data_IF_365280581990
#
_entry.id   IF_365280581990
#
_cell.length_a   1.000
_cell.length_b   1.000
_cell.length_c   1.000
_cell.angle_alpha   90.00
_cell.angle_beta   90.00
_cell.angle_gamma   90.00
#
_symmetry.space_group_name_H-M   'P 1'
#
loop_
_entity.id
_entity.type
_entity.pdbx_description
1 polymer ?
#
# COMPACT_ATOMS: atom_id res chain seq x y z
N UNK A 1 -15.90 4.67 5.98
CA UNK A 1 -14.70 4.64 5.33
C UNK A 1 -14.91 4.98 4.28
N UNK A 2 -14.45 6.37 3.77
CA UNK A 2 -14.51 7.17 2.58
C UNK A 2 -14.40 6.51 1.09
N UNK A 3 -15.07 6.22 0.50
CA UNK A 3 -14.99 5.27 -0.82
C UNK A 3 -13.91 6.42 -2.03
N UNK A 4 -13.52 7.27 -1.81
CA UNK A 4 -12.78 8.25 -2.18
C UNK A 4 -11.23 7.55 -2.06
N UNK A 5 -10.78 6.59 -0.64
CA UNK A 5 -9.31 6.35 -0.99
C UNK A 5 -9.17 5.01 -1.46
N UNK A 6 -10.18 4.29 -2.13
CA UNK A 6 -9.13 2.89 -2.59
C UNK A 6 -9.54 3.30 -3.85
N UNK A 7 -10.01 4.28 -4.92
CA UNK A 7 -9.90 4.46 -6.22
C UNK A 7 -8.43 5.92 -6.06
N UNK A 8 -8.37 6.46 -4.99
CA UNK A 8 -7.26 7.54 -5.24
C UNK A 8 -5.80 6.92 -4.97
N UNK A 9 -5.63 5.99 -4.14
CA UNK A 9 -4.47 5.20 -4.70
C UNK A 9 -3.95 4.38 -5.86
N UNK A 10 -4.66 4.13 -6.73
CA UNK A 10 -5.11 3.59 -8.43
C UNK A 10 -4.66 4.56 -9.56
N UNK A 11 -5.33 5.78 -8.93
CA UNK A 11 -5.21 6.98 -9.67
C UNK A 11 -3.52 7.74 -9.05
N UNK A 12 -3.36 7.73 -7.53
CA UNK A 12 -1.73 8.45 -7.64
C UNK A 12 -0.63 7.29 -8.24
N UNK A 13 -0.68 6.16 -8.12
CA UNK A 13 0.39 5.48 -8.57
C UNK A 13 0.73 5.58 -10.27
N UNK A 14 -0.42 6.18 -11.35
CA UNK A 14 0.04 6.28 -12.40
C UNK A 14 0.20 7.82 -12.88
N UNK A 15 0.82 8.45 -11.96
CA UNK A 15 0.61 10.31 -12.53
C UNK A 15 1.97 10.92 -11.70
N UNK A 16 2.35 11.22 -11.89
CA UNK A 16 3.84 11.97 -11.67
C UNK A 16 2.77 13.27 -11.02
N UNK A 17 3.64 13.36 -9.56
CA UNK A 17 2.68 14.28 -8.70
C UNK A 17 3.49 15.33 -8.32
N UNK A 18 5.57 15.18 -8.54
CA UNK A 18 6.68 15.87 -8.17
C UNK A 18 7.00 15.71 -9.32
N UNK A 19 7.03 17.22 -10.44
CA UNK A 19 7.70 17.56 -11.27
C UNK A 19 9.41 17.90 -11.24
N UNK A 20 9.88 18.08 -12.18
CA UNK A 20 11.25 18.22 -11.83
C UNK A 20 11.73 19.76 -11.70
N UNK A 21 11.19 21.07 -11.85
CA UNK A 21 10.55 22.12 -11.66
C UNK A 21 10.45 22.19 -10.30
N UNK A 22 8.99 21.69 -9.93
CA UNK A 22 9.16 21.58 -8.30
C UNK A 22 10.10 20.93 -7.47
N UNK A 23 11.09 19.93 -7.65
CA UNK A 23 11.89 19.57 -7.33
C UNK A 23 13.27 20.67 -7.17
N UNK A 24 13.54 21.23 -8.21
CA UNK A 24 14.51 22.63 -8.69
C UNK A 24 13.89 23.56 -7.89
N UNK A 25 13.05 24.07 -7.08
CA UNK A 25 12.52 24.81 -6.45
C UNK A 25 12.17 24.43 -5.03
N UNK A 26 12.82 23.15 -4.56
CA UNK A 26 12.88 22.99 -3.17
C UNK A 26 13.97 23.87 -2.51
N UNK A 27 14.35 24.16 -1.21
CA UNK A 27 15.32 24.07 -0.71
C UNK A 27 16.55 23.46 -0.80
N UNK A 28 17.77 23.55 -0.73
CA UNK A 28 18.70 22.74 -0.56
C UNK A 28 18.66 22.10 0.90
N UNK A 29 18.96 20.83 0.56
CA UNK A 29 18.89 19.69 2.04
C UNK A 29 17.36 18.93 2.26
N UNK A 30 16.34 19.64 1.43
CA UNK A 30 15.27 19.31 1.35
C UNK A 30 15.46 17.49 1.30
N UNK A 31 14.43 16.46 1.56
CA UNK A 31 14.58 15.12 1.26
C UNK A 31 12.90 14.89 0.48
N UNK A 32 13.28 14.02 -0.21
CA UNK A 32 11.66 13.55 -0.80
C UNK A 32 10.94 12.34 -0.89
N UNK A 33 10.14 11.38 -0.42
CA UNK A 33 10.50 9.79 -0.28
C UNK A 33 9.42 9.32 -1.31
N UNK A 34 9.86 8.81 -2.04
CA UNK A 34 9.05 8.46 -3.19
C UNK A 34 8.52 7.41 -2.84
N UNK A 35 7.63 6.25 -2.18
CA UNK A 35 6.67 5.53 -2.10
C UNK A 35 6.14 4.61 -3.10
N UNK A 36 5.64 5.48 -4.32
CA UNK A 36 5.42 4.68 -5.71
C UNK A 36 6.52 4.12 -6.39
N UNK A 37 7.61 4.46 -6.26
CA UNK A 37 8.78 3.82 -7.12
C UNK A 37 9.04 2.62 -7.73
N UNK A 38 8.44 1.84 -7.08
CA UNK A 38 8.03 0.47 -7.59
C UNK A 38 7.41 -0.01 -8.68
N UNK A 39 6.32 1.19 -9.06
CA UNK A 39 5.17 0.89 -9.33
C UNK A 39 4.93 1.63 -10.18
N UNK A 40 5.75 3.02 -10.84
CA UNK A 40 6.46 3.54 -11.86
C UNK A 40 6.50 5.16 -11.01
N UNK A 41 6.21 5.15 -9.84
CA UNK A 41 6.52 6.33 -8.98
C UNK A 41 6.18 7.65 -9.13
N UNK A 42 5.87 8.84 -8.40
CA UNK A 42 4.74 9.81 -8.47
C UNK A 42 6.46 11.02 -8.34
N UNK A 43 7.66 11.21 -8.61
CA UNK A 43 8.14 11.52 -8.48
C UNK A 43 9.13 11.65 -9.63
N UNK A 44 9.24 12.64 -10.54
CA UNK A 44 10.21 12.82 -11.61
C UNK A 44 11.71 13.09 -11.51
N UNK A 45 12.19 11.64 -12.02
CA UNK A 45 13.72 11.51 -11.85
C UNK A 45 13.93 10.80 -10.73
N UNK A 46 12.70 10.04 -9.71
CA UNK A 46 12.98 8.84 -8.85
C UNK A 46 13.56 7.63 -10.08
N UNK A 47 14.19 6.96 -8.90
CA UNK A 47 14.85 5.65 -9.39
C UNK A 47 14.60 4.78 -8.33
N UNK A 48 14.19 3.11 -8.87
CA UNK A 48 14.09 2.08 -7.89
C UNK A 48 15.02 1.97 -6.99
N UNK A 49 15.34 1.86 -5.66
CA UNK A 49 16.24 1.56 -4.56
C UNK A 49 17.39 2.39 -4.83
N UNK A 50 17.50 3.42 -5.66
CA UNK A 50 18.45 4.30 -5.36
C UNK A 50 17.94 6.09 -4.57
N UNK A 51 19.10 6.92 -4.57
CA UNK A 51 18.63 7.72 -3.56
C UNK A 51 19.88 8.76 -4.57
N UNK A 52 18.84 9.89 -5.50
CA UNK A 52 19.50 10.81 -6.72
C UNK A 52 19.33 12.21 -5.70
N UNK A 53 20.48 12.81 -5.77
CA UNK A 53 20.15 14.29 -5.21
C UNK A 53 20.66 15.40 -6.65
N UNK A 54 19.34 16.31 -6.72
CA UNK A 54 19.06 17.29 -7.72
C UNK A 54 18.68 18.26 -7.18
N UNK A 55 20.11 19.14 -7.21
CA UNK A 55 20.59 20.20 -6.71
C UNK A 55 20.51 21.03 -4.94
N UNK A 56 20.77 19.86 -4.38
CA UNK A 56 20.92 19.45 -3.19
C UNK A 56 19.57 19.12 -2.31
N UNK A 57 18.83 18.58 -3.24
CA UNK A 57 17.52 17.80 -2.63
C UNK A 57 17.64 16.35 -3.06
N UNK A 58 17.12 15.84 -1.84
CA UNK A 58 17.65 13.98 -2.06
C UNK A 58 15.96 13.66 -2.41
N UNK A 59 15.97 12.78 -3.44
CA UNK A 59 14.73 11.81 -3.47
C UNK A 59 15.05 10.49 -3.44
N UNK A 60 14.66 9.85 -2.72
CA UNK A 60 15.04 8.44 -1.99
C UNK A 60 13.87 7.40 -2.64
N UNK A 61 14.38 6.60 -3.13
CA UNK A 61 13.64 5.79 -4.18
C UNK A 61 13.72 4.62 -3.44
N UNK A 62 13.62 4.05 -2.17
CA UNK A 62 13.76 2.70 -1.82
C UNK A 62 11.89 2.03 -1.90
N UNK A 63 11.91 1.00 -2.55
CA UNK A 63 11.21 -0.20 -3.12
C UNK A 63 10.63 -0.90 -1.63
N UNK A 64 11.24 -0.68 -0.62
CA UNK A 64 11.10 -2.12 0.06
C UNK A 64 10.95 -1.12 1.72
N UNK A 65 10.68 -0.11 1.74
CA UNK A 65 10.86 1.33 3.36
C UNK A 65 10.21 0.13 4.47
N UNK A 66 9.39 -0.85 4.03
CA UNK A 66 8.57 -1.49 5.42
C UNK A 66 10.07 -2.87 5.92
N UNK A 67 11.03 -3.19 5.22
CA UNK A 67 12.14 -3.81 5.58
C UNK A 67 13.33 -2.77 6.31
N UNK A 68 13.05 -1.53 6.42
CA UNK A 68 14.04 -0.81 6.61
C UNK A 68 13.89 -0.72 7.94
N UNK A 69 12.71 -0.71 8.52
CA UNK A 69 12.37 -0.92 9.44
C UNK A 69 10.81 -1.99 10.01
N UNK A 70 11.84 -2.98 10.03
CA UNK A 70 11.55 -4.82 9.96
C UNK A 70 10.44 -4.78 11.44
N UNK A 71 11.21 -4.54 12.37
CA UNK A 71 10.22 -4.30 14.11
C UNK A 71 8.72 -3.59 13.97
N UNK A 72 8.87 -2.55 13.49
CA UNK A 72 7.55 -1.71 13.82
C UNK A 72 6.73 -1.95 13.04
N UNK A 73 7.06 -1.96 11.47
CA UNK A 73 6.03 -2.64 10.35
C UNK A 73 5.47 -3.92 10.54
N UNK A 74 6.63 -4.85 11.19
CA UNK A 74 5.64 -6.26 11.79
C UNK A 74 4.76 -5.48 13.28
N UNK A 75 4.99 -5.05 13.62
CA UNK A 75 4.32 -4.55 15.09
C UNK A 75 2.89 -3.56 14.10
N UNK A 76 2.59 -3.03 12.89
CA UNK A 76 1.47 -2.28 12.52
C UNK A 76 0.89 -3.62 11.98
N UNK A 77 1.70 -4.42 10.95
CA UNK A 77 0.79 -5.70 10.27
C UNK A 77 0.28 -6.12 11.03
N UNK A 78 0.74 -7.06 12.18
CA UNK A 78 -0.10 -7.98 13.38
C UNK A 78 -0.99 -7.16 13.91
N UNK A 79 -1.21 -6.04 14.21
CA UNK A 79 -1.98 -5.22 15.02
C UNK A 79 -3.44 -5.12 13.85
N UNK A 80 -3.15 -4.61 12.23
CA UNK A 80 -4.23 -4.77 11.58
C UNK A 80 -4.50 -6.53 11.24
N UNK A 81 -3.88 -7.11 11.15
CA UNK A 81 -4.20 -8.68 11.62
C UNK A 81 -5.37 -8.81 12.63
N UNK A 82 -4.97 -8.69 13.92
CA UNK A 82 -5.71 -9.21 14.93
C UNK A 82 -6.80 -8.26 14.90
N UNK A 83 -6.92 -6.82 14.27
CA UNK A 83 -8.41 -6.08 14.28
C UNK A 83 -9.28 -6.67 13.43
N UNK A 84 -8.83 -7.49 12.16
CA UNK A 84 -9.25 -8.63 11.35
C UNK A 84 -10.05 -9.50 11.81
N UNK A 85 -9.39 -10.17 12.42
CA UNK A 85 -9.73 -11.19 13.45
C UNK A 85 -10.84 -11.42 14.33
N UNK A 86 -10.55 -10.24 15.34
CA UNK A 86 -11.55 -9.20 16.65
C UNK A 86 -12.65 -9.16 15.84
N UNK A 87 -12.56 -7.93 14.71
CA UNK A 87 -13.88 -7.97 13.92
C UNK A 87 -14.97 -8.96 13.79
N UNK A 88 -14.11 -9.87 13.58
CA UNK A 88 -15.21 -11.09 12.60
C UNK A 88 -15.17 -12.33 13.71
N UNK A 89 -14.28 -12.15 14.82
CA UNK A 89 -14.33 -13.35 15.80
C UNK A 89 -16.13 -13.41 16.22
N UNK A 90 -16.20 -14.34 16.77
CA UNK A 90 -17.86 -14.65 17.65
C UNK A 90 -17.46 -15.46 18.85
N UNK A 91 -17.72 -14.46 19.73
CA UNK A 91 -17.46 -15.08 21.48
C UNK A 91 -18.48 -15.82 21.55
N UNK A 92 -19.68 -16.28 21.17
CA UNK A 92 -21.07 -17.41 21.38
C UNK A 92 -19.86 -18.24 20.66
N UNK A 93 -20.40 -18.28 19.37
CA UNK A 93 -19.73 -19.42 18.54
C UNK A 93 -18.57 -19.83 18.43
N UNK A 94 -17.41 -19.09 19.51
CA UNK A 94 -15.99 -19.71 19.17
C UNK A 94 -15.26 -19.76 18.01
N UNK A 95 -15.84 -19.15 16.60
CA UNK A 95 -15.48 -19.02 15.85
C UNK A 95 -15.18 -17.70 14.80
N UNK A 96 -14.35 -17.81 13.68
CA UNK A 96 -14.51 -16.60 12.59
C UNK A 96 -15.73 -16.74 11.95
N UNK A 97 -16.44 -15.63 11.89
CA UNK A 97 -17.70 -15.65 11.07
C UNK A 97 -17.40 -14.80 9.77
N UNK A 98 -17.07 -15.67 8.83
CA UNK A 98 -16.36 -15.41 7.40
C UNK A 98 -17.94 -15.41 6.71
N UNK A 99 -18.66 -14.30 6.59
CA UNK A 99 -19.70 -13.68 5.72
C UNK A 99 -19.16 -12.77 4.04
N UNK A 100 -18.89 -14.03 3.23
CA UNK A 100 -18.00 -13.53 1.73
C UNK A 100 -18.72 -12.03 1.12
N UNK A 101 -19.97 -12.03 1.65
CA UNK A 101 -21.07 -10.45 1.31
C UNK A 101 -20.90 -9.40 1.90
N UNK A 102 -19.51 -9.26 3.16
CA UNK A 102 -18.85 -8.28 3.60
C UNK A 102 -18.32 -7.77 3.07
N UNK A 103 -18.00 -6.48 2.91
CA UNK A 103 -17.25 -5.60 1.85
C UNK A 103 -15.89 -5.74 2.22
N UNK A 104 -15.26 -6.00 3.31
CA UNK A 104 -14.01 -6.28 3.99
C UNK A 104 -13.50 -7.70 3.80
N UNK A 105 -14.32 -8.66 3.83
CA UNK A 105 -13.62 -10.07 3.43
C UNK A 105 -13.89 -10.26 2.52
N UNK A 106 -15.15 -10.23 1.30
CA UNK A 106 -14.95 -10.15 -0.17
C UNK A 106 -13.35 -9.50 -0.43
N UNK A 107 -12.81 -8.75 -0.29
CA UNK A 107 -12.20 -8.08 -0.40
C UNK A 107 -10.74 -8.64 -0.25
N UNK A 108 -10.35 -9.11 1.18
CA UNK A 108 -9.17 -9.67 1.46
C UNK A 108 -9.55 -11.12 1.93
N UNK A 109 -10.46 -12.09 1.52
CA UNK A 109 -10.48 -13.27 1.18
C UNK A 109 -10.16 -13.76 0.01
N UNK A 110 -9.05 -14.35 -0.42
CA UNK A 110 -8.40 -15.37 -1.46
C UNK A 110 -9.36 -16.10 -2.03
N UNK A 111 -9.30 -16.89 -1.06
CA UNK A 111 -10.23 -18.29 -1.06
C UNK A 111 -11.30 -18.69 -0.02
N UNK A 112 -12.67 -19.06 -0.13
CA UNK A 112 -13.14 -19.74 0.79
C UNK A 112 -13.96 -20.99 0.22
N UNK A 113 -14.35 -21.92 1.37
CA UNK A 113 -14.93 -22.88 0.95
C UNK A 113 -14.73 -23.85 -0.07
N UNK A 114 -13.15 -23.96 -0.90
CA UNK A 114 -12.91 -23.95 -2.60
C UNK A 114 -13.05 -23.17 -3.50
N UNK A 115 -13.23 -22.22 -2.96
CA UNK A 115 -13.27 -21.12 -4.23
C UNK A 115 -12.76 -19.92 -3.97
N UNK A 116 -12.71 -19.04 -5.54
CA UNK A 116 -11.76 -17.84 -5.20
C UNK A 116 -13.14 -17.18 -4.77
N UNK A 117 -12.87 -16.04 -3.54
CA UNK A 117 -13.76 -14.66 -3.48
C UNK A 117 -13.51 -13.63 -4.31
N UNK A 118 -12.71 -13.55 -3.90
CA UNK A 118 -11.43 -12.36 -4.22
C UNK A 118 -11.70 -12.46 -6.17
N UNK A 119 -12.50 -11.14 -6.67
CA UNK A 119 -12.68 -11.10 -8.01
C UNK A 119 -11.34 -10.81 -8.93
N UNK A 120 -10.28 -10.64 -8.54
CA UNK A 120 -9.19 -10.19 -8.90
C UNK A 120 -8.31 -11.28 -9.48
N UNK A 121 -8.48 -11.84 -8.26
CA UNK A 121 -7.65 -13.47 -8.87
C UNK A 121 -8.41 -14.28 -9.70
N UNK A 122 -9.76 -14.18 -9.21
CA UNK A 122 -10.68 -15.02 -10.05
C UNK A 122 -10.74 -15.00 -11.58
N UNK A 123 -10.48 -13.43 -11.81
CA UNK A 123 -9.89 -13.25 -13.04
C UNK A 123 -8.58 -13.81 -14.00
N UNK A 124 -7.42 -13.66 -12.61
CA UNK A 124 -6.38 -14.15 -13.04
C UNK A 124 -6.33 -15.51 -13.08
N UNK A 125 -7.18 -16.53 -12.53
CA UNK A 125 -6.85 -17.98 -12.29
C UNK A 125 -7.88 -18.50 -13.48
N UNK A 126 -8.91 -17.70 -14.13
CA UNK A 126 -9.63 -18.24 -15.20
C UNK A 126 -8.98 -17.83 -16.79
#
# INVERSE_FOLDING_TARGET
IDRSLVGSEMCIRDRTLVTSEMVSAMSQGSVIVDMAVGTGGNVEGSIPNETIDINGVKIVGNTNLPGELPFHSSQVYSSNIFNLIDEFWSEDEKKLKLDVSDEILSICLISHEKEYINKTIKEIME
#
